data_IF_405932690244
#
_entry.id   IF_405932690244
#
_cell.length_a   1.000
_cell.length_b   1.000
_cell.length_c   1.000
_cell.angle_alpha   90.00
_cell.angle_beta   90.00
_cell.angle_gamma   90.00
#
_symmetry.space_group_name_H-M   'P 1'
#
loop_
_entity.id
_entity.type
_entity.pdbx_description
1 polymer ?
#
# COMPACT_ATOMS: atom_id res chain seq x y z
N UNK A 1 14.14 -0.24 24.49
CA UNK A 1 14.47 -1.31 24.03
C UNK A 1 13.46 -1.42 23.01
N UNK A 2 12.33 -0.36 22.56
CA UNK A 2 11.11 -0.54 21.60
C UNK A 2 10.55 1.19 20.87
N UNK A 3 12.46 1.39 20.57
CA UNK A 3 12.30 2.41 19.00
C UNK A 3 11.92 1.85 17.79
N UNK A 4 12.50 0.78 17.82
CA UNK A 4 12.22 -0.25 16.71
C UNK A 4 11.17 -0.62 16.40
N UNK A 5 10.15 -0.76 16.78
CA UNK A 5 8.69 -1.47 16.32
C UNK A 5 8.16 0.00 15.88
N UNK A 6 8.34 1.29 16.38
CA UNK A 6 7.26 2.44 15.88
C UNK A 6 7.44 2.18 14.39
N UNK A 7 9.23 2.52 14.28
CA UNK A 7 9.23 2.79 12.52
C UNK A 7 9.05 1.56 11.70
N UNK A 8 8.42 0.51 11.83
CA UNK A 8 8.05 -0.52 11.25
C UNK A 8 6.08 -0.01 10.88
N UNK A 9 5.90 0.58 11.35
CA UNK A 9 3.98 1.12 11.60
C UNK A 9 3.56 1.92 10.85
N UNK A 10 4.98 3.29 10.67
CA UNK A 10 4.23 3.97 9.48
C UNK A 10 4.69 3.75 8.13
N UNK A 11 6.11 3.32 8.15
CA UNK A 11 6.34 2.36 6.30
C UNK A 11 5.29 1.61 6.24
N UNK A 12 4.28 0.60 7.15
CA UNK A 12 3.17 -0.47 6.16
C UNK A 12 2.06 0.03 6.29
N UNK A 13 1.67 1.68 6.88
CA UNK A 13 0.49 2.21 6.36
C UNK A 13 0.47 2.82 5.00
N UNK A 14 1.91 3.25 4.48
CA UNK A 14 1.80 3.28 3.07
C UNK A 14 1.75 2.39 1.86
N UNK A 15 1.95 1.46 2.30
CA UNK A 15 1.98 0.06 0.87
C UNK A 15 0.52 -0.14 1.36
N UNK A 16 -0.33 -0.03 1.84
CA UNK A 16 -1.78 -0.52 2.05
C UNK A 16 -2.92 0.07 1.07
N UNK A 17 -2.54 1.70 0.73
CA UNK A 17 -3.33 2.10 -0.04
C UNK A 17 -3.29 2.12 -1.50
N UNK A 18 -1.80 1.16 -1.75
CA UNK A 18 -1.32 0.56 -3.29
C UNK A 18 -2.05 -0.18 -3.52
N UNK A 19 -3.05 -1.17 -2.55
CA UNK A 19 -3.72 -1.98 -3.28
C UNK A 19 -5.09 -1.94 -4.10
N UNK A 20 -5.27 -0.76 -4.15
CA UNK A 20 -6.39 -0.03 -5.15
C UNK A 20 -5.87 -0.43 -6.51
N UNK A 21 -4.73 -0.93 -6.83
CA UNK A 21 -4.24 -0.76 -7.93
C UNK A 21 -3.51 -2.41 -8.10
N UNK A 22 -3.65 -3.11 -9.34
CA UNK A 22 -3.42 -4.14 -9.54
C UNK A 22 -1.60 -4.09 -9.75
N UNK A 23 -1.26 -4.81 -9.07
CA UNK A 23 0.51 -5.47 -9.10
C UNK A 23 0.18 -6.45 -9.71
N UNK A 24 0.72 -6.57 -11.13
CA UNK A 24 1.52 -7.39 -11.71
C UNK A 24 1.90 -8.42 -11.00
N UNK A 25 1.76 -9.79 -10.77
CA UNK A 25 2.98 -10.44 -9.96
C UNK A 25 3.90 -11.38 -11.44
N UNK A 26 4.30 -10.70 -11.49
CA UNK A 26 5.62 -11.09 -12.16
C UNK A 26 6.92 -11.11 -11.35
N UNK A 27 7.02 -12.22 -11.11
CA UNK A 27 8.42 -12.87 -10.85
C UNK A 27 8.23 -14.16 -9.80
N UNK A 28 8.30 -15.05 -10.07
CA UNK A 28 8.64 -16.32 -9.40
C UNK A 28 8.68 -16.89 -10.64
N UNK A 29 10.07 -17.35 -11.78
CA UNK A 29 10.44 -18.31 -12.67
C UNK A 29 10.80 -19.22 -11.80
N UNK A 30 10.54 -20.14 -11.11
CA UNK A 30 11.16 -21.57 -10.57
C UNK A 30 9.96 -22.25 -11.04
N UNK A 31 10.55 -23.06 -12.32
CA UNK A 31 10.60 -24.70 -13.08
C UNK A 31 9.70 -25.23 -12.35
N UNK A 32 8.31 -25.20 -13.06
CA UNK A 32 7.64 -26.60 -13.05
C UNK A 32 6.64 -26.63 -14.10
N UNK A 33 6.69 -27.71 -15.32
CA UNK A 33 6.40 -27.95 -16.64
C UNK A 33 5.23 -28.86 -15.91
N UNK A 34 3.82 -28.07 -16.26
CA UNK A 34 2.46 -28.50 -16.07
C UNK A 34 1.47 -27.65 -16.32
N UNK A 35 1.03 -28.16 -17.48
CA UNK A 35 -0.13 -28.04 -18.41
C UNK A 35 -1.18 -27.40 -17.38
N UNK A 36 -1.96 -26.01 -17.39
CA UNK A 36 -3.01 -25.64 -17.20
C UNK A 36 -3.10 -24.08 -16.71
N UNK A 37 -3.06 -23.49 -17.47
CA UNK A 37 -3.11 -21.85 -17.51
C UNK A 37 -3.70 -21.31 -18.95
N UNK A 38 -4.54 -21.65 -19.21
CA UNK A 38 -5.58 -21.34 -20.38
C UNK A 38 -6.51 -20.36 -20.33
N UNK A 39 -6.90 -20.15 -19.46
CA UNK A 39 -8.50 -19.74 -18.69
C UNK A 39 -8.47 -18.35 -17.46
N UNK A 40 -7.31 -18.35 -16.79
CA UNK A 40 -7.74 -17.24 -15.80
C UNK A 40 -7.42 -15.85 -15.68
N UNK A 41 -7.13 -15.46 -16.84
CA UNK A 41 -6.96 -13.95 -16.91
C UNK A 41 -8.38 -13.24 -16.96
N UNK A 42 -9.30 -13.94 -17.54
CA UNK A 42 -10.36 -13.00 -17.72
C UNK A 42 -11.10 -12.65 -16.65
N UNK A 43 -11.32 -14.39 -15.78
CA UNK A 43 -12.18 -14.35 -14.96
C UNK A 43 -11.78 -14.10 -13.63
N UNK A 44 -10.17 -13.68 -13.24
CA UNK A 44 -9.68 -13.39 -12.11
C UNK A 44 -9.39 -11.85 -12.17
N UNK A 45 -9.80 -11.22 -13.26
CA UNK A 45 -10.20 -9.70 -13.34
C UNK A 45 -11.27 -9.09 -13.26
N UNK A 46 -11.70 -9.95 -13.52
CA UNK A 46 -13.63 -10.05 -13.09
C UNK A 46 -13.68 -10.01 -11.58
N UNK A 47 -13.30 -11.13 -10.72
CA UNK A 47 -13.41 -11.59 -9.81
C UNK A 47 -12.68 -10.16 -8.73
N UNK A 48 -11.32 -9.56 -9.12
CA UNK A 48 -10.57 -8.06 -9.07
C UNK A 48 -11.70 -6.72 -9.05
N UNK A 49 -12.57 -6.95 -10.42
CA UNK A 49 -13.46 -5.57 -10.16
C UNK A 49 -14.72 -6.13 -9.53
N UNK A 50 -15.26 -7.23 -9.08
CA UNK A 50 -16.36 -7.48 -8.07
C UNK A 50 -15.83 -7.18 -6.30
N UNK A 51 -14.74 -7.51 -6.03
CA UNK A 51 -14.07 -7.06 -5.00
C UNK A 51 -13.71 -5.63 -4.85
N UNK A 52 -13.24 -5.14 -5.51
CA UNK A 52 -13.46 -3.67 -5.74
C UNK A 52 -14.77 -2.89 -5.47
N UNK A 53 -15.68 -3.36 -6.48
CA UNK A 53 -17.07 -2.41 -6.82
C UNK A 53 -17.62 -3.09 -4.99
N UNK A 54 -17.85 -4.28 -4.87
CA UNK A 54 -18.29 -4.76 -3.31
C UNK A 54 -17.08 -3.52 -1.90
N UNK A 55 -16.17 -3.57 -2.28
CA UNK A 55 -15.55 -2.55 -1.34
C UNK A 55 -15.65 -1.31 -1.26
N UNK A 56 -15.87 -0.46 -2.31
CA UNK A 56 -16.51 0.58 -2.64
C UNK A 56 -17.81 0.90 -2.35
N UNK A 57 -18.73 0.22 -2.13
CA UNK A 57 -20.33 0.12 -1.46
C UNK A 57 -20.05 0.21 0.12
N UNK A 58 -19.02 -1.07 0.47
CA UNK A 58 -19.30 -0.68 1.87
C UNK A 58 -18.55 0.18 2.50
N UNK A 59 -17.60 0.72 1.89
CA UNK A 59 -17.47 1.93 2.61
C UNK A 59 -18.02 3.08 2.27
N UNK A 60 -18.96 2.92 1.11
CA UNK A 60 -19.93 4.40 1.22
C UNK A 60 -20.84 4.15 1.96
N UNK A 61 -21.83 3.34 2.30
CA UNK A 61 -22.32 2.50 3.54
C UNK A 61 -21.82 3.08 5.04
N UNK A 62 -20.68 2.36 4.92
CA UNK A 62 -20.22 2.90 6.01
C UNK A 62 -19.81 4.27 6.61
N UNK A 63 -19.73 5.09 5.48
CA UNK A 63 -19.46 6.59 5.84
C UNK A 63 -21.09 7.69 5.50
N UNK A 64 -21.63 7.09 4.80
CA UNK A 64 -22.62 7.54 4.90
C UNK A 64 -22.81 8.40 3.60
N UNK A 65 -22.14 8.48 2.47
CA UNK A 65 -22.19 9.40 1.32
C UNK A 65 -23.06 9.27 0.23
N UNK A 66 -23.34 10.42 -0.06
CA UNK A 66 -23.94 10.56 -1.09
C UNK A 66 -23.50 10.35 -2.46
N UNK A 67 -23.72 10.50 -3.29
CA UNK A 67 -22.97 9.94 -4.84
C UNK A 67 -22.45 10.29 -5.39
N UNK A 68 -22.41 12.10 -5.24
CA UNK A 68 -21.16 13.31 -5.25
C UNK A 68 -20.32 12.76 -4.30
N UNK A 69 -20.59 12.68 -3.14
CA UNK A 69 -18.89 12.38 -2.24
C UNK A 69 -18.64 11.70 -2.49
N UNK A 70 -18.93 10.02 -3.10
CA UNK A 70 -18.43 9.00 -3.51
C UNK A 70 -17.53 9.85 -4.79
N UNK A 71 -17.85 10.15 -5.50
CA UNK A 71 -17.31 10.69 -7.05
C UNK A 71 -16.02 11.06 -6.45
N UNK A 72 -16.45 12.26 -6.37
CA UNK A 72 -15.17 13.41 -5.41
C UNK A 72 -14.41 12.42 -4.69
N UNK A 73 -14.37 11.66 -3.82
CA UNK A 73 -13.79 10.69 -2.82
C UNK A 73 -12.93 9.45 -3.86
N UNK A 74 -13.40 9.38 -4.92
CA UNK A 74 -12.96 8.61 -5.70
C UNK A 74 -11.74 8.92 -6.46
N UNK A 75 -12.08 10.08 -7.18
CA UNK A 75 -10.99 11.03 -7.84
C UNK A 75 -9.82 11.40 -6.76
N UNK A 76 -9.88 11.70 -5.59
CA UNK A 76 -9.08 12.38 -4.42
C UNK A 76 -8.28 11.09 -4.60
N UNK A 77 -8.41 9.60 -3.84
CA UNK A 77 -8.12 8.27 -3.50
C UNK A 77 -6.94 7.99 -4.93
N UNK A 78 -8.13 8.25 -6.13
CA UNK A 78 -6.93 7.74 -7.45
C UNK A 78 -5.96 9.17 -7.32
N UNK A 79 -5.65 10.15 -7.30
CA UNK A 79 -4.75 11.27 -7.45
C UNK A 79 -3.56 10.70 -6.90
N UNK A 80 -4.25 10.56 -5.33
CA UNK A 80 -3.25 10.20 -4.08
C UNK A 80 -2.75 9.31 -4.65
N UNK A 81 -3.41 8.08 -4.39
CA UNK A 81 -2.70 6.47 -5.07
C UNK A 81 -1.76 6.59 -5.95
N UNK A 82 -1.51 7.47 -7.02
CA UNK A 82 -0.59 7.28 -7.96
C UNK A 82 0.60 7.72 -7.27
N UNK A 83 0.52 8.76 -6.58
CA UNK A 83 1.88 9.41 -6.07
C UNK A 83 2.35 8.47 -4.88
N UNK A 84 1.60 7.90 -4.13
CA UNK A 84 1.82 6.92 -3.14
C UNK A 84 2.78 6.10 -3.81
N UNK A 85 2.51 5.81 -5.60
CA UNK A 85 2.75 4.72 -6.06
C UNK A 85 4.18 4.45 -6.34
N UNK A 86 4.42 6.30 -6.75
CA UNK A 86 6.02 7.33 -7.26
C UNK A 86 6.47 6.90 -5.85
N UNK A 87 5.89 7.33 -4.81
CA UNK A 87 7.06 7.71 -3.20
C UNK A 87 7.21 5.95 -3.09
N UNK A 88 6.76 5.19 -2.98
CA UNK A 88 6.56 3.70 -2.84
C UNK A 88 7.75 2.88 -3.50
N UNK A 89 8.09 3.30 -4.70
CA UNK A 89 8.76 2.66 -5.38
C UNK A 89 10.24 3.29 -5.44
N UNK A 90 10.39 4.73 -4.90
CA UNK A 90 11.98 5.46 -4.72
C UNK A 90 12.21 4.76 -3.50
N UNK A 91 11.41 4.44 -2.32
CA UNK A 91 11.90 3.52 -0.79
C UNK A 91 11.92 2.09 -1.33
N UNK A 92 11.42 1.53 -2.21
CA UNK A 92 12.09 0.26 -2.69
C UNK A 92 13.31 0.51 -2.86
N UNK A 93 13.84 1.57 -3.72
CA UNK A 93 15.38 1.34 -4.49
C UNK A 93 16.14 1.54 -3.74
N UNK A 94 16.09 3.00 -2.39
CA UNK A 94 16.56 3.13 -1.85
C UNK A 94 17.20 1.95 -0.63
N UNK A 95 15.70 1.22 -0.13
CA UNK A 95 15.93 0.00 0.58
C UNK A 95 16.95 -0.78 0.04
N UNK A 96 16.92 -1.22 -1.44
CA UNK A 96 17.58 -2.49 -2.05
C UNK A 96 18.77 -1.84 -2.47
N UNK A 97 19.43 -0.45 -2.28
CA UNK A 97 20.94 -0.02 -2.38
C UNK A 97 21.44 -0.25 -0.73
N UNK A 98 20.85 0.12 -0.04
CA UNK A 98 20.55 -0.39 1.68
C UNK A 98 21.43 -1.65 1.79
N UNK A 99 20.80 -2.77 1.13
CA UNK A 99 20.50 -3.85 1.20
C UNK A 99 21.96 -4.22 0.54
N UNK A 100 21.93 -3.83 -0.50
CA UNK A 100 23.43 -3.72 -1.27
C UNK A 100 24.31 -3.75 -0.59
N UNK A 101 24.84 -1.87 -0.26
CA UNK A 101 25.61 -1.70 0.49
C UNK A 101 26.01 -2.32 1.92
N UNK A 102 25.21 -2.97 2.48
CA UNK A 102 25.04 -3.93 3.93
C UNK A 102 26.09 -5.37 3.65
N UNK A 103 25.58 -5.77 2.07
CA UNK A 103 25.83 -7.12 1.62
C UNK A 103 27.94 -6.65 0.86
N UNK A 104 28.21 -5.85 0.81
CA UNK A 104 29.20 -5.00 -0.22
C UNK A 104 30.25 -4.72 1.47
N UNK A 105 29.67 -4.82 2.32
CA UNK A 105 30.48 -4.89 3.90
C UNK A 105 30.60 -3.63 3.93
N UNK A 106 29.48 -2.67 3.83
CA UNK A 106 29.38 -1.38 4.40
C UNK A 106 30.60 -0.12 4.39
N UNK A 107 31.26 -0.34 4.15
CA UNK A 107 32.99 0.84 4.15
C UNK A 107 32.53 2.37 3.67
N UNK A 108 31.21 2.37 2.60
CA UNK A 108 31.42 3.71 1.72
C UNK A 108 30.55 4.69 2.98
N UNK A 109 31.41 5.54 3.80
CA UNK A 109 30.50 6.06 4.85
C UNK A 109 29.88 7.45 4.19
N UNK A 110 30.29 7.52 2.91
CA UNK A 110 29.52 8.87 1.78
C UNK A 110 28.64 8.04 1.61
N UNK A 111 28.36 6.89 0.95
CA UNK A 111 27.26 6.74 0.03
C UNK A 111 26.24 6.21 1.18
N UNK A 112 26.62 6.13 2.44
CA UNK A 112 25.50 5.67 3.72
C UNK A 112 25.12 6.84 4.13
N UNK A 113 25.72 7.90 4.08
CA UNK A 113 25.39 9.36 4.21
C UNK A 113 24.29 9.69 3.22
N UNK A 114 24.47 9.65 1.96
CA UNK A 114 23.63 10.10 1.46
C UNK A 114 21.98 9.28 1.21
N UNK A 115 22.06 8.13 1.70
CA UNK A 115 21.40 6.87 1.58
C UNK A 115 20.23 7.55 2.83
N UNK A 116 21.22 8.10 3.77
CA UNK A 116 20.35 8.24 5.08
C UNK A 116 19.56 9.77 5.09
N UNK A 117 20.05 10.82 3.72
CA UNK A 117 19.34 11.76 3.63
C UNK A 117 18.20 11.61 2.92
N UNK A 118 18.09 10.65 1.97
CA UNK A 118 17.41 10.19 1.09
C UNK A 118 16.42 9.56 1.83
N UNK A 119 16.34 8.31 2.74
CA UNK A 119 15.54 8.00 3.43
C UNK A 119 14.42 9.18 4.40
N UNK A 120 15.28 10.07 4.86
CA UNK A 120 14.77 11.36 5.77
C UNK A 120 14.24 11.97 4.62
N UNK A 121 14.18 12.44 3.38
CA UNK A 121 13.44 12.94 2.24
C UNK A 121 12.35 12.35 1.85
N UNK A 122 12.32 11.09 1.77
CA UNK A 122 11.28 10.20 1.50
C UNK A 122 9.97 10.07 2.68
N UNK A 123 10.97 9.94 3.49
CA UNK A 123 9.64 10.26 5.22
C UNK A 123 8.95 11.43 5.04
N UNK A 124 9.39 13.17 5.23
CA UNK A 124 9.31 14.27 4.75
C UNK A 124 8.00 14.17 3.53
N UNK A 125 8.61 13.62 2.60
CA UNK A 125 7.92 13.64 1.52
C UNK A 125 6.68 12.83 1.44
N UNK A 126 6.26 11.75 2.44
CA UNK A 126 5.53 10.46 2.50
C UNK A 126 4.54 11.22 3.70
N UNK A 127 4.83 12.23 4.76
CA UNK A 127 4.21 13.57 5.40
C UNK A 127 3.59 13.85 5.40
N UNK A 128 4.42 15.19 3.64
CA UNK A 128 3.63 15.98 3.28
C UNK A 128 2.26 15.68 2.27
N UNK A 129 2.54 14.14 2.34
CA UNK A 129 1.33 13.62 1.23
C UNK A 129 0.20 12.94 1.57
N UNK A 130 0.41 12.87 2.73
CA UNK A 130 -0.87 12.22 3.73
C UNK A 130 -1.29 13.51 4.25
N UNK A 131 -0.60 15.19 4.66
CA UNK A 131 -1.49 15.96 5.23
C UNK A 131 -2.21 16.56 4.04
N UNK A 132 -1.34 16.64 2.37
CA UNK A 132 -2.29 17.30 1.19
C UNK A 132 -3.68 16.18 0.99
N UNK A 133 -3.78 14.69 1.59
CA UNK A 133 -4.89 13.85 1.05
C UNK A 133 -5.78 14.11 2.24
N UNK A 134 -5.52 14.58 3.67
CA UNK A 134 -6.28 14.58 4.62
C UNK A 134 -7.21 16.78 4.46
N UNK A 135 -6.50 17.15 3.45
CA UNK A 135 -6.81 18.55 3.28
C UNK A 135 -7.99 18.22 2.14
N UNK A 136 -7.60 17.35 1.18
CA UNK A 136 -8.53 17.57 -0.23
C UNK A 136 -9.70 17.03 0.38
N UNK A 137 -9.83 15.80 1.22
CA UNK A 137 -10.90 14.84 1.93
C UNK A 137 -11.88 16.15 2.75
N UNK A 138 -11.07 16.78 3.43
CA UNK A 138 -12.00 17.79 4.19
C UNK A 138 -12.75 18.75 3.66
N UNK A 139 -12.15 19.04 2.13
CA UNK A 139 -13.14 19.47 1.33
C UNK A 139 -14.22 18.91 0.63
N UNK A 140 -14.23 17.33 0.92
CA UNK A 140 -15.56 16.84 0.63
C UNK A 140 -16.30 16.57 1.89
N UNK A 141 -15.87 15.72 2.66
CA UNK A 141 -16.14 14.81 4.04
C UNK A 141 -16.15 15.93 4.66
N UNK A 142 -17.49 15.75 6.12
CA UNK A 142 -16.61 15.95 7.09
C UNK A 142 -15.98 15.45 8.16
N UNK A 143 -14.91 16.06 9.02
CA UNK A 143 -14.05 15.38 10.01
C UNK A 143 -14.27 14.30 10.17
N UNK A 144 -15.49 13.91 10.77
CA UNK A 144 -16.03 12.20 11.26
C UNK A 144 -16.11 11.27 10.32
N UNK A 145 -15.76 11.60 8.73
CA UNK A 145 -16.02 10.93 7.54
C UNK A 145 -14.97 10.47 7.26
N UNK A 146 -14.02 11.44 7.63
CA UNK A 146 -12.17 11.25 6.97
C UNK A 146 -11.67 10.44 8.16
N UNK A 147 -12.42 10.96 9.19
CA UNK A 147 -11.24 10.21 10.68
C UNK A 147 -12.01 8.30 10.50
N UNK A 148 -13.56 8.36 9.78
CA UNK A 148 -14.01 7.10 9.67
C UNK A 148 -13.02 6.56 8.82
N UNK A 149 -12.97 6.91 7.67
CA UNK A 149 -12.14 6.59 6.54
C UNK A 149 -10.85 6.23 6.58
N UNK A 150 -10.04 6.84 7.51
CA UNK A 150 -8.12 6.53 8.19
C UNK A 150 -8.64 5.43 9.16
N UNK A 151 -9.76 5.01 9.44
CA UNK A 151 -9.78 4.48 10.60
C UNK A 151 -9.98 2.61 10.23
N UNK A 152 -10.92 2.76 8.79
CA UNK A 152 -11.22 1.65 7.70
C UNK A 152 -10.01 0.79 7.49
N UNK A 153 -8.84 2.02 6.65
CA UNK A 153 -7.86 1.87 5.85
C UNK A 153 -7.04 1.20 6.32
N UNK A 154 -6.67 1.83 8.12
CA UNK A 154 -5.86 0.74 9.21
C UNK A 154 -6.55 -0.69 9.47
N UNK A 155 -8.23 -0.59 9.62
CA UNK A 155 -8.36 -1.90 9.65
C UNK A 155 -8.13 -3.06 8.63
N UNK A 156 -8.60 -2.62 7.24
CA UNK A 156 -8.37 -3.57 6.22
C UNK A 156 -7.10 -3.61 6.27
N UNK A 157 -6.03 -2.61 6.25
CA UNK A 157 -4.17 -2.99 6.72
C UNK A 157 -4.05 -4.13 7.29
N UNK A 158 -4.38 -4.04 8.47
CA UNK A 158 -4.33 -4.86 9.42
C UNK A 158 -4.58 -6.18 9.07
N UNK A 159 -5.42 -6.35 8.69
CA UNK A 159 -6.28 -7.45 8.46
C UNK A 159 -5.64 -8.12 7.08
N UNK A 160 -5.38 -7.32 5.95
CA UNK A 160 -4.68 -7.92 5.24
C UNK A 160 -3.05 -8.17 5.28
N UNK A 161 -2.22 -7.70 6.35
CA UNK A 161 -1.38 -8.65 6.68
C UNK A 161 -1.67 -9.64 7.80
N UNK A 162 -2.41 -10.11 8.61
CA UNK A 162 -2.58 -10.85 9.31
C UNK A 162 -3.14 -12.47 8.06
N UNK A 163 -3.42 -12.01 7.08
CA UNK A 163 -4.04 -12.88 6.13
C UNK A 163 -2.48 -13.62 5.08
N UNK A 164 -1.32 -12.18 5.10
CA UNK A 164 0.27 -12.55 4.40
C UNK A 164 0.95 -13.12 5.57
N UNK A 165 0.78 -12.83 6.60
CA UNK A 165 1.65 -13.69 8.08
C UNK A 165 1.44 -15.19 8.01
N UNK A 166 0.10 -15.54 7.97
CA UNK A 166 -0.02 -17.01 8.17
C UNK A 166 0.14 -17.51 6.71
N UNK A 167 1.59 -18.09 6.71
CA UNK A 167 1.70 -19.41 5.80
C UNK A 167 1.06 -20.61 5.89
N UNK A 168 0.31 -20.75 5.09
CA UNK A 168 -1.03 -21.97 4.70
C UNK A 168 -0.58 -23.15 5.62
N UNK A 169 -1.30 -22.81 6.73
CA UNK A 169 -1.63 -24.18 7.63
C UNK A 169 -2.21 -25.56 6.72
N UNK A 170 -1.58 -26.16 6.11
CA UNK A 170 -1.75 -26.51 4.90
C UNK A 170 -2.34 -28.11 6.00
N UNK A 171 -3.87 -28.39 5.96
CA UNK A 171 -4.05 -29.43 6.61
C UNK A 171 -3.03 -30.86 5.91
N UNK A 172 -2.93 -31.00 6.85
CA UNK A 172 -2.15 -32.80 6.98
C UNK A 172 -2.87 -33.27 8.22
N UNK A 173 -4.24 -33.98 6.66
CA UNK A 173 -4.60 -35.45 6.80
C UNK A 173 -5.13 -36.39 5.55
#
# INVERSE_FOLDING_TARGET
MNILRLARTGFLLSMLLSLFVVVPLEAQRGSQRGRRGQGQGPERMELEQRVRARMAEMMREQLGLSDEEDARLSEIVQGFGQQRRQLGRQERAVRLRVESLMLEGGQDSAEAAELLQRMSALHMQEAELIQAEHQALLEVLTPMQVLRLVHLREQLGQRIQRLRGQPGRGDGR
#
